data_IF_966798155941
#
_entry.id   IF_966798155941
#
_cell.length_a   1.000
_cell.length_b   1.000
_cell.length_c   1.000
_cell.angle_alpha   90.00
_cell.angle_beta   90.00
_cell.angle_gamma   90.00
#
_symmetry.space_group_name_H-M   'P 1'
#
loop_
_entity.id
_entity.type
_entity.pdbx_description
1 polymer ?
#
# COMPACT_ATOMS: atom_id res chain seq x y z
N UNK A 1 -10.79 5.66 -9.78
CA UNK A 1 -9.73 5.24 -10.38
C UNK A 1 -9.11 6.70 -9.11
N UNK A 2 -8.08 6.27 -8.82
CA UNK A 2 -7.62 7.89 -7.97
C UNK A 2 -7.72 8.96 -8.21
N UNK A 3 -6.88 9.09 -9.82
CA UNK A 3 -7.20 10.00 -10.39
C UNK A 3 -8.49 11.02 -10.24
N UNK A 4 -9.55 9.69 -10.92
CA UNK A 4 -10.74 10.47 -10.97
C UNK A 4 -11.58 10.79 -9.75
N UNK A 5 -11.31 10.28 -8.58
CA UNK A 5 -11.60 10.99 -7.18
C UNK A 5 -10.65 12.14 -6.63
N UNK A 6 -9.34 12.14 -7.16
CA UNK A 6 -9.38 13.82 -7.02
C UNK A 6 -9.79 14.58 -8.11
N UNK A 7 -9.93 14.65 -9.18
CA UNK A 7 -11.05 15.86 -10.12
C UNK A 7 -12.22 15.95 -9.44
N UNK A 8 -13.04 14.93 -8.40
CA UNK A 8 -14.31 15.10 -8.44
C UNK A 8 -14.16 15.86 -6.61
N UNK A 9 -13.29 15.47 -6.29
CA UNK A 9 -13.45 15.98 -4.41
C UNK A 9 -11.84 16.39 -4.58
N UNK A 10 -11.01 17.35 -5.10
CA UNK A 10 -9.26 17.76 -4.79
C UNK A 10 -9.52 18.74 -3.65
N UNK A 11 -9.94 18.56 -2.50
CA UNK A 11 -9.96 19.51 -1.53
C UNK A 11 -9.72 18.22 -0.46
N UNK A 12 -9.99 17.24 -0.65
CA UNK A 12 -10.35 16.11 0.38
C UNK A 12 -9.52 14.85 0.02
N UNK A 13 -8.96 14.70 -1.53
CA UNK A 13 -7.75 13.66 -1.64
C UNK A 13 -6.74 14.10 -2.57
N UNK A 14 -5.45 13.90 -1.71
CA UNK A 14 -4.52 14.55 -1.98
C UNK A 14 -4.16 13.14 -3.18
N UNK A 15 -4.55 12.07 -3.05
CA UNK A 15 -3.76 10.93 -3.63
C UNK A 15 -4.27 11.30 -5.26
N UNK A 16 -3.00 11.31 -6.31
CA UNK A 16 -3.09 11.17 -7.29
C UNK A 16 -3.12 10.19 -8.20
N UNK A 17 -2.43 9.13 -7.75
CA UNK A 17 -1.90 7.89 -8.37
C UNK A 17 -2.01 6.38 -6.71
N UNK A 18 -1.92 5.48 -7.33
CA UNK A 18 -1.88 4.63 -6.49
C UNK A 18 -0.04 4.24 -6.25
N UNK A 19 0.37 4.21 -5.19
CA UNK A 19 2.00 3.30 -4.74
C UNK A 19 2.10 2.74 -6.25
N UNK A 20 3.20 2.53 -6.05
CA UNK A 20 3.96 1.39 -7.43
C UNK A 20 4.37 0.20 -6.73
N UNK A 21 4.78 -0.64 -7.43
CA UNK A 21 4.87 -1.78 -6.93
C UNK A 21 6.23 -1.94 -5.76
N UNK A 22 7.30 -1.35 -6.90
CA UNK A 22 8.75 -0.64 -6.70
C UNK A 22 8.93 0.07 -5.15
N UNK A 23 7.40 0.68 -5.08
CA UNK A 23 7.86 1.56 -3.49
C UNK A 23 7.12 0.14 -2.51
N UNK A 24 6.08 -0.21 -2.90
CA UNK A 24 5.42 -1.67 -2.49
C UNK A 24 7.04 -2.25 -1.75
N UNK A 25 7.45 -2.48 -2.51
CA UNK A 25 8.72 -3.26 -2.30
C UNK A 25 9.73 -3.02 -1.08
N UNK A 26 10.11 -1.16 -1.21
CA UNK A 26 11.30 -0.76 -0.49
C UNK A 26 10.69 -0.60 0.63
N UNK A 27 9.45 0.13 0.66
CA UNK A 27 8.54 0.26 2.30
C UNK A 27 8.34 -1.01 3.11
N UNK A 28 8.62 -2.09 2.48
CA UNK A 28 7.86 -3.34 3.27
C UNK A 28 9.49 -4.60 3.42
N UNK A 29 10.64 -4.45 3.03
CA UNK A 29 11.89 -4.80 2.83
C UNK A 29 12.26 -4.74 4.59
N UNK A 30 12.23 -3.94 5.00
CA UNK A 30 13.16 -3.77 6.43
C UNK A 30 12.15 -3.47 7.65
N UNK A 31 10.89 -4.14 7.57
CA UNK A 31 9.83 -4.56 8.55
C UNK A 31 9.80 -5.45 9.75
N UNK A 32 10.63 -6.32 8.68
CA UNK A 32 10.50 -8.00 9.51
C UNK A 32 9.59 -8.59 9.53
N UNK A 33 8.53 -8.54 8.62
CA UNK A 33 7.19 -9.23 7.70
C UNK A 33 7.22 -10.51 8.45
N UNK A 34 8.80 -11.48 8.04
CA UNK A 34 8.84 -12.95 8.43
C UNK A 34 8.92 -13.09 10.02
N UNK A 35 8.99 -12.30 10.91
CA UNK A 35 9.05 -12.76 12.54
C UNK A 35 7.29 -12.26 12.87
N UNK A 36 6.83 -11.23 12.11
CA UNK A 36 5.58 -10.69 12.55
C UNK A 36 4.50 -11.59 12.74
N UNK A 37 3.81 -11.60 14.51
CA UNK A 37 3.12 -12.72 14.34
C UNK A 37 1.55 -12.16 13.63
N UNK A 38 1.00 -10.91 13.74
CA UNK A 38 0.00 -10.61 13.25
C UNK A 38 0.48 -9.44 12.41
N UNK A 39 -0.06 -8.83 11.42
CA UNK A 39 -0.05 -8.21 10.64
C UNK A 39 -1.14 -6.73 10.40
N UNK A 40 -1.52 -6.00 10.50
CA UNK A 40 -2.62 -4.92 9.87
C UNK A 40 -2.34 -4.03 9.12
N UNK A 41 -3.01 -3.98 8.32
CA UNK A 41 -2.83 -2.78 7.16
C UNK A 41 -3.63 -2.06 7.41
N UNK A 42 -3.64 -0.75 7.42
CA UNK A 42 -4.96 -0.23 7.75
C UNK A 42 -4.95 0.77 6.31
N UNK A 43 -6.53 1.01 5.70
CA UNK A 43 -6.52 1.64 4.40
C UNK A 43 -5.37 0.80 3.12
N UNK A 44 -5.90 -0.26 2.93
CA UNK A 44 -4.51 -1.50 2.00
C UNK A 44 -4.66 -0.30 0.43
N UNK A 45 -5.91 0.24 -0.08
CA UNK A 45 -6.12 0.68 -1.00
C UNK A 45 -6.27 -0.34 -2.07
N UNK A 46 -4.98 -0.04 -3.18
CA UNK A 46 -5.24 -1.06 -4.44
C UNK A 46 -4.45 -2.60 -4.02
N UNK A 47 -3.53 -2.69 -2.55
CA UNK A 47 -3.43 -3.85 -2.29
C UNK A 47 -1.51 -3.94 -2.86
N UNK A 48 -1.32 -3.08 -2.69
CA UNK A 48 0.30 -2.94 -3.46
C UNK A 48 1.48 -3.17 -2.14
N UNK A 49 0.88 -2.93 -1.32
CA UNK A 49 1.67 -3.08 0.12
C UNK A 49 1.19 -4.70 0.82
N UNK A 50 0.11 -5.24 0.57
CA UNK A 50 -0.46 -6.52 0.96
C UNK A 50 0.26 -7.28 -0.19
N UNK A 51 0.27 -7.15 -1.37
CA UNK A 51 0.64 -8.15 -2.26
C UNK A 51 2.21 -8.07 -2.06
N UNK A 52 3.10 -7.59 -1.33
CA UNK A 52 4.59 -7.95 -0.88
C UNK A 52 4.15 -8.37 0.61
N UNK A 53 3.52 -7.85 1.75
CA UNK A 53 3.40 -8.20 2.68
C UNK A 53 3.57 -10.42 2.50
N UNK A 54 2.45 -10.60 1.77
CA UNK A 54 2.10 -12.12 1.10
C UNK A 54 3.07 -12.71 0.97
N UNK A 55 4.00 -12.30 0.19
CA UNK A 55 5.12 -12.59 -0.69
C UNK A 55 6.23 -12.75 1.01
N UNK A 56 6.50 -12.48 1.66
CA UNK A 56 6.57 -12.20 2.71
C UNK A 56 6.61 -13.07 4.09
N UNK A 57 5.55 -12.99 4.03
CA UNK A 57 4.85 -14.31 5.38
C UNK A 57 4.32 -15.32 4.88
N UNK A 58 5.32 -16.05 4.86
CA UNK A 58 4.99 -17.89 4.46
C UNK A 58 3.93 -18.35 5.17
#
# INVERSE_FOLDING_TARGET
MFFYEYLKNPKQIGAFCSSSQKLGFVMTQNINLRQANYIVEIGPGTGVFTENILKYKN
#
